data_IF_067600572500
#
_entry.id   IF_067600572500
#
_cell.length_a   1.000
_cell.length_b   1.000
_cell.length_c   1.000
_cell.angle_alpha   90.00
_cell.angle_beta   90.00
_cell.angle_gamma   90.00
#
_symmetry.space_group_name_H-M   'P 1'
#
loop_
_entity.id
_entity.type
_entity.pdbx_description
1 polymer ?
#
# COMPACT_ATOMS: atom_id res chain seq x y z
N UNK A 1 42.43 12.49 25.44
CA UNK A 1 40.57 13.59 25.14
C UNK A 1 39.58 12.82 24.27
N UNK A 2 40.32 12.14 23.06
CA UNK A 2 39.68 10.85 22.29
C UNK A 2 39.29 9.77 23.04
N UNK A 3 39.63 9.86 24.13
CA UNK A 3 39.36 8.08 25.01
C UNK A 3 38.17 8.26 25.66
N UNK A 4 38.05 9.45 26.78
CA UNK A 4 36.31 10.28 27.64
C UNK A 4 35.42 10.01 26.71
N UNK A 5 35.56 10.24 25.46
CA UNK A 5 33.99 10.84 24.21
C UNK A 5 33.66 9.06 23.67
N UNK A 6 34.47 8.51 23.47
CA UNK A 6 33.97 6.78 23.29
C UNK A 6 33.53 6.19 24.53
N UNK A 7 33.88 6.26 25.88
CA UNK A 7 33.59 5.82 27.24
C UNK A 7 32.49 6.69 27.22
N UNK A 8 31.84 7.47 27.05
CA UNK A 8 30.84 8.15 27.28
C UNK A 8 29.31 7.67 26.38
N UNK A 9 30.00 7.64 25.06
CA UNK A 9 29.38 7.28 24.03
C UNK A 9 28.77 5.51 24.41
N UNK A 10 29.76 5.34 24.93
CA UNK A 10 29.47 3.61 25.18
C UNK A 10 28.48 3.37 26.46
N UNK A 11 28.13 4.40 27.36
CA UNK A 11 27.44 4.68 29.14
C UNK A 11 25.79 4.73 28.36
N UNK A 12 25.65 5.76 27.15
CA UNK A 12 24.51 6.00 26.94
C UNK A 12 23.64 4.82 25.96
N UNK A 13 24.19 4.47 25.42
CA UNK A 13 23.17 2.86 24.64
C UNK A 13 23.21 1.74 25.41
N UNK A 14 23.76 1.42 26.29
CA UNK A 14 23.56 0.60 28.12
C UNK A 14 21.73 0.30 28.56
N UNK A 15 21.20 1.81 28.05
CA UNK A 15 20.30 2.15 28.66
C UNK A 15 18.73 1.72 28.02
N UNK A 16 18.81 1.74 26.66
CA UNK A 16 17.85 1.40 26.11
C UNK A 16 18.18 0.45 24.55
N UNK A 17 18.89 -0.66 24.77
CA UNK A 17 18.70 -1.79 23.31
C UNK A 17 17.20 -2.80 23.61
N UNK A 18 16.33 -2.49 22.47
CA UNK A 18 15.64 -3.08 21.90
C UNK A 18 15.73 -4.01 20.96
N UNK A 19 16.41 -5.03 21.08
CA UNK A 19 16.46 -5.72 20.03
C UNK A 19 15.38 -6.34 18.76
N UNK A 20 15.02 -6.00 17.95
CA UNK A 20 14.05 -6.59 17.48
C UNK A 20 14.77 -7.50 16.72
N UNK A 21 14.59 -8.38 16.73
CA UNK A 21 15.04 -9.61 15.53
C UNK A 21 13.84 -9.99 14.29
N UNK A 22 14.10 -9.74 13.10
CA UNK A 22 12.90 -10.03 12.07
C UNK A 22 13.43 -11.11 11.66
N UNK A 23 12.53 -12.32 11.79
CA UNK A 23 12.40 -13.43 11.49
C UNK A 23 12.10 -12.93 9.91
N UNK A 24 12.77 -13.21 8.69
CA UNK A 24 12.60 -13.05 7.54
C UNK A 24 11.99 -14.46 7.21
N UNK A 25 10.57 -14.30 6.90
CA UNK A 25 9.80 -15.51 6.47
C UNK A 25 10.18 -15.39 5.09
N UNK A 26 10.76 -16.68 4.14
CA UNK A 26 11.40 -16.96 2.98
C UNK A 26 10.33 -17.56 3.21
N UNK A 27 8.89 -17.06 2.05
CA UNK A 27 8.42 -18.26 1.28
C UNK A 27 8.98 -19.29 0.47
N UNK A 28 9.23 -20.63 0.17
CA UNK A 28 9.37 -21.07 -0.35
C UNK A 28 9.50 -20.93 -2.45
N UNK A 29 9.85 -20.27 -2.99
CA UNK A 29 9.97 -20.07 -4.14
C UNK A 29 9.38 -21.54 -4.88
N UNK A 30 8.24 -21.24 -5.52
CA UNK A 30 7.76 -22.67 -6.18
C UNK A 30 8.89 -22.75 -7.85
N UNK A 31 9.63 -24.03 -7.40
CA UNK A 31 10.12 -24.19 -9.06
C UNK A 31 8.84 -24.85 -9.79
N UNK A 32 8.79 -23.94 -10.81
CA UNK A 32 8.13 -24.50 -12.20
C UNK A 32 9.22 -25.52 -13.03
N UNK A 33 9.24 -26.95 -12.53
CA UNK A 33 9.55 -27.72 -13.30
C UNK A 33 8.58 -28.68 -13.93
N UNK A 34 8.65 -28.59 -15.25
CA UNK A 34 7.59 -29.46 -16.11
C UNK A 34 8.43 -30.89 -16.08
N UNK A 35 7.25 -31.67 -15.30
CA UNK A 35 7.85 -32.83 -15.08
C UNK A 35 6.56 -34.13 -15.29
N UNK A 36 6.21 -34.67 -16.96
CA UNK A 36 5.18 -35.69 -16.77
C UNK A 36 5.38 -36.87 -15.90
N UNK A 37 4.63 -36.68 -14.91
CA UNK A 37 4.81 -38.22 -14.18
C UNK A 37 3.57 -39.16 -14.48
N UNK A 38 2.86 -39.67 -14.97
CA UNK A 38 1.67 -40.48 -14.99
C UNK A 38 0.84 -41.14 -13.89
N UNK A 39 0.07 -41.55 -13.16
CA UNK A 39 -1.14 -42.09 -12.89
C UNK A 39 -0.56 -42.12 -10.90
N UNK A 40 -1.61 -41.24 -10.14
CA UNK A 40 -2.41 -41.31 -9.41
C UNK A 40 -3.88 -40.71 -9.16
N UNK A 41 -4.62 -41.70 -9.06
CA UNK A 41 -6.02 -41.83 -9.32
C UNK A 41 -6.29 -41.33 -8.02
N UNK A 42 -6.17 -39.27 -8.27
CA UNK A 42 -6.83 -38.64 -7.16
C UNK A 42 -8.94 -38.49 -7.53
N UNK A 43 -9.03 -38.71 -6.40
CA UNK A 43 -10.27 -38.56 -5.83
C UNK A 43 -10.31 -37.37 -6.00
N UNK A 44 -11.44 -37.09 -7.09
CA UNK A 44 -11.73 -35.80 -7.11
C UNK A 44 -12.84 -35.48 -6.20
N UNK A 45 -12.42 -34.09 -5.78
CA UNK A 45 -13.33 -33.79 -4.11
C UNK A 45 -14.55 -33.17 -5.17
N UNK A 46 -15.19 -33.30 -4.92
CA UNK A 46 -16.83 -32.57 -5.06
C UNK A 46 -16.49 -31.20 -4.80
N UNK A 47 -16.60 -30.69 -5.87
CA UNK A 47 -16.42 -28.93 -5.58
C UNK A 47 -17.65 -27.90 -5.26
N UNK A 48 -18.41 -28.98 -4.81
CA UNK A 48 -20.05 -28.24 -4.12
C UNK A 48 -20.59 -29.63 -3.56
N UNK A 49 -21.55 -29.29 -2.12
CA UNK A 49 -22.28 -30.03 -1.14
C UNK A 49 -23.56 -29.61 -1.44
N UNK A 50 -24.64 -29.96 -1.85
CA UNK A 50 -25.99 -29.90 -1.19
C UNK A 50 -26.51 -29.84 0.41
N UNK A 51 -26.53 -28.72 0.97
CA UNK A 51 -26.90 -28.16 2.12
C UNK A 51 -28.22 -28.15 2.72
N UNK A 52 -28.98 -27.54 1.36
CA UNK A 52 -30.38 -27.43 1.75
C UNK A 52 -31.35 -28.26 0.87
N UNK A 53 -32.37 -28.62 0.54
CA UNK A 53 -33.34 -28.96 -0.54
C UNK A 53 -34.71 -28.92 0.21
N UNK A 54 -35.74 -28.05 -0.44
CA UNK A 54 -37.16 -28.19 -0.62
C UNK A 54 -38.08 -27.92 -1.92
N UNK A 55 -39.12 -28.45 -1.87
CA UNK A 55 -40.17 -27.98 -2.72
C UNK A 55 -40.80 -26.76 -2.21
N UNK A 56 -41.09 -25.67 -2.69
CA UNK A 56 -41.77 -24.57 -2.44
C UNK A 56 -42.46 -24.07 -3.65
N UNK A 57 -43.74 -24.11 -2.83
CA UNK A 57 -45.03 -23.43 -3.84
C UNK A 57 -45.43 -22.24 -3.41
N UNK A 58 -46.78 -21.79 -4.01
CA UNK A 58 -47.24 -20.45 -3.97
C UNK A 58 -47.46 -19.68 -2.46
N UNK A 59 -47.44 -20.72 -1.47
CA UNK A 59 -47.58 -20.47 -0.17
C UNK A 59 -46.38 -19.49 0.63
N UNK A 60 -44.95 -19.87 -0.15
CA UNK A 60 -43.39 -19.40 -0.07
C UNK A 60 -42.88 -20.57 0.81
N UNK A 61 -41.75 -19.96 2.06
CA UNK A 61 -41.28 -20.69 2.75
C UNK A 61 -39.43 -20.38 3.29
N UNK A 62 -39.21 -21.13 3.94
CA UNK A 62 -37.89 -20.66 4.38
C UNK A 62 -36.75 -21.74 4.14
N UNK A 63 -35.27 -21.87 3.71
CA UNK A 63 -34.64 -22.94 3.77
C UNK A 63 -33.72 -22.26 4.53
N UNK A 64 -33.33 -23.19 5.55
CA UNK A 64 -32.20 -22.67 6.48
C UNK A 64 -31.29 -24.00 6.40
N UNK A 65 -29.63 -24.09 6.42
CA UNK A 65 -28.38 -24.88 6.77
C UNK A 65 -27.05 -23.93 7.20
N UNK A 66 -26.81 -24.88 7.73
CA UNK A 66 -25.35 -23.64 8.11
C UNK A 66 -24.62 -23.07 7.25
N UNK A 67 -24.63 -21.61 7.98
CA UNK A 67 -24.04 -20.54 7.10
C UNK A 67 -24.85 -19.68 6.37
N UNK A 68 -26.10 -20.35 5.63
CA UNK A 68 -27.59 -19.87 5.19
C UNK A 68 -28.64 -19.72 5.37
N UNK A 69 -29.54 -18.63 4.84
CA UNK A 69 -31.01 -18.55 5.06
C UNK A 69 -31.29 -17.88 4.33
N UNK A 70 -32.32 -18.86 3.46
CA UNK A 70 -32.70 -18.17 2.45
C UNK A 70 -34.80 -18.39 2.82
N UNK A 71 -35.48 -16.88 2.43
CA UNK A 71 -36.83 -17.04 3.02
C UNK A 71 -37.37 -16.01 1.68
N UNK A 72 -38.52 -17.17 1.58
CA UNK A 72 -39.21 -16.89 0.05
C UNK A 72 -41.02 -16.10 0.17
N UNK A 73 -41.04 -15.17 0.58
CA UNK A 73 -42.46 -14.53 0.69
C UNK A 73 -43.28 -15.61 -0.44
N UNK A 74 -44.79 -15.42 0.14
CA UNK A 74 -46.00 -15.88 -0.60
C UNK A 74 -46.09 -15.00 -1.69
N UNK A 75 -46.47 -16.15 -3.07
CA UNK A 75 -46.12 -15.78 -4.37
C UNK A 75 -45.42 -15.10 -5.14
N UNK A 76 -44.06 -15.56 -4.51
CA UNK A 76 -42.94 -15.33 -4.80
C UNK A 76 -42.42 -16.14 -6.26
N UNK A 77 -43.33 -17.35 -5.94
CA UNK A 77 -43.56 -18.48 -7.50
C UNK A 77 -44.50 -18.68 -7.58
N UNK A 78 -45.03 -19.51 -8.55
CA UNK A 78 -46.55 -19.63 -9.06
C UNK A 78 -46.10 -20.82 -9.64
N UNK A 79 -45.60 -21.98 -9.18
CA UNK A 79 -45.61 -23.13 -9.43
C UNK A 79 -45.06 -23.65 -8.31
N UNK A 80 -45.02 -24.95 -7.98
CA UNK A 80 -44.24 -25.92 -7.02
C UNK A 80 -42.50 -26.28 -7.74
N UNK A 81 -41.78 -25.41 -6.92
CA UNK A 81 -40.07 -25.77 -7.71
C UNK A 81 -38.99 -26.39 -6.40
N UNK A 82 -38.55 -27.45 -6.87
CA UNK A 82 -37.40 -27.71 -5.77
C UNK A 82 -36.52 -27.24 -5.67
N UNK A 83 -36.15 -26.61 -4.86
CA UNK A 83 -35.34 -25.20 -4.59
C UNK A 83 -34.16 -26.13 -3.88
N UNK A 84 -32.85 -26.10 -3.98
CA UNK A 84 -31.83 -26.70 -3.97
C UNK A 84 -30.21 -25.87 -3.59
N UNK A 85 -30.30 -25.92 -2.21
CA UNK A 85 -28.60 -24.79 -2.39
C UNK A 85 -27.72 -25.93 -1.65
N UNK A 86 -26.45 -25.39 -2.50
CA UNK A 86 -25.13 -26.29 -2.15
C UNK A 86 -24.52 -25.43 -1.88
N UNK A 87 -23.73 -25.83 -1.19
CA UNK A 87 -21.62 -25.25 -0.47
C UNK A 87 -21.14 -25.19 -1.35
N UNK A 88 -20.74 -23.80 -2.59
CA UNK A 88 -19.25 -24.41 -3.25
C UNK A 88 -17.97 -24.05 -2.24
N UNK A 89 -17.09 -24.78 -2.62
CA UNK A 89 -15.69 -24.46 -1.53
C UNK A 89 -14.97 -23.93 -2.53
N UNK A 90 -14.55 -23.79 -4.14
CA UNK A 90 -14.29 -22.38 -4.91
C UNK A 90 -15.20 -22.02 -5.74
N UNK A 91 -14.98 -20.49 -5.63
CA UNK A 91 -16.23 -19.62 -6.88
C UNK A 91 -15.31 -18.74 -7.40
N UNK A 92 -15.84 -18.36 -8.38
CA UNK A 92 -15.50 -17.94 -10.01
C UNK A 92 -14.56 -16.44 -9.06
N UNK A 93 -12.97 -16.52 -9.47
CA UNK A 93 -12.41 -15.13 -9.49
C UNK A 93 -13.02 -14.23 -9.76
N UNK A 94 -13.25 -12.92 -9.51
CA UNK A 94 -13.98 -11.60 -9.97
C UNK A 94 -13.53 -10.88 -9.74
N UNK A 95 -12.16 -10.08 -10.00
CA UNK A 95 -10.96 -9.02 -9.93
C UNK A 95 -11.32 -8.05 -8.51
N UNK A 96 -12.56 -7.63 -8.24
CA UNK A 96 -12.45 -6.51 -7.12
C UNK A 96 -13.45 -6.75 -5.65
N UNK A 97 -13.98 -8.09 -6.01
CA UNK A 97 -14.60 -8.59 -4.68
C UNK A 97 -13.77 -9.73 -3.85
N UNK A 98 -13.36 -9.27 -2.54
CA UNK A 98 -12.49 -10.23 -1.62
C UNK A 98 -13.64 -10.93 -0.98
N UNK A 99 -13.71 -12.13 -1.28
CA UNK A 99 -14.61 -13.31 -0.55
C UNK A 99 -14.59 -12.88 1.25
N UNK A 100 -15.57 -12.94 1.43
CA UNK A 100 -15.76 -13.03 3.14
C UNK A 100 -16.47 -14.14 3.68
N UNK A 101 -17.17 -14.48 2.91
CA UNK A 101 -18.16 -16.13 3.38
C UNK A 101 -17.70 -16.43 4.22
N UNK A 102 -18.38 -17.25 5.36
CA UNK A 102 -18.13 -17.84 6.53
C UNK A 102 -17.35 -19.87 5.66
N UNK A 103 -16.02 -19.83 5.74
CA UNK A 103 -15.57 -20.92 5.13
C UNK A 103 -15.07 -20.74 4.17
N UNK A 104 -14.85 -19.21 3.33
CA UNK A 104 -14.15 -18.98 2.31
C UNK A 104 -14.77 -19.60 1.02
N UNK A 105 -16.02 -19.77 1.06
CA UNK A 105 -16.74 -20.46 -0.07
C UNK A 105 -17.99 -19.78 -0.79
N UNK A 106 -18.53 -20.25 -1.09
CA UNK A 106 -19.96 -19.41 -1.34
C UNK A 106 -21.18 -20.26 -1.45
N UNK A 107 -22.17 -20.08 -1.55
CA UNK A 107 -23.74 -20.96 -2.14
C UNK A 107 -23.91 -20.69 -4.01
N UNK A 108 -24.75 -22.12 -3.97
CA UNK A 108 -25.33 -22.13 -5.50
C UNK A 108 -26.81 -22.32 -5.38
N UNK A 109 -27.31 -21.54 -5.96
CA UNK A 109 -28.94 -21.71 -5.95
C UNK A 109 -29.51 -22.28 -6.97
N UNK A 110 -30.33 -23.22 -7.14
CA UNK A 110 -30.94 -23.95 -7.71
C UNK A 110 -32.31 -23.77 -7.47
N UNK A 111 -33.04 -23.94 -9.27
CA UNK A 111 -32.51 -23.87 -10.78
C UNK A 111 -31.72 -22.33 -11.20
N UNK A 112 -31.06 -22.73 -11.47
CA UNK A 112 -29.54 -21.68 -12.02
C UNK A 112 -30.71 -20.51 -12.43
N UNK A 113 -30.52 -19.21 -12.21
CA UNK A 113 -31.40 -18.29 -13.36
C UNK A 113 -32.80 -18.03 -13.24
N UNK A 114 -33.57 -18.85 -12.21
CA UNK A 114 -34.92 -18.75 -11.78
C UNK A 114 -34.76 -17.24 -11.46
N UNK A 115 -36.36 -17.00 -11.67
CA UNK A 115 -36.70 -15.40 -10.88
C UNK A 115 -37.91 -15.54 -10.49
N UNK A 116 -37.47 -14.41 -9.19
CA UNK A 116 -38.78 -14.69 -8.48
C UNK A 116 -39.32 -13.46 -8.41
N UNK A 117 -41.00 -13.80 -8.67
CA UNK A 117 -41.85 -12.32 -8.60
C UNK A 117 -41.97 -11.06 -7.35
N UNK A 118 -41.46 -11.71 -6.25
CA UNK A 118 -41.19 -11.10 -5.38
C UNK A 118 -39.69 -11.02 -4.68
N UNK A 119 -39.21 -9.97 -4.19
CA UNK A 119 -38.04 -10.18 -3.71
C UNK A 119 -38.13 -10.98 -2.64
N UNK A 120 -36.63 -12.00 -2.22
CA UNK A 120 -36.73 -12.66 -1.42
C UNK A 120 -35.46 -12.33 -0.45
N UNK A 121 -35.69 -12.66 0.86
CA UNK A 121 -34.76 -12.77 1.58
C UNK A 121 -33.33 -13.45 1.70
N UNK A 122 -32.34 -13.36 1.57
CA UNK A 122 -31.01 -14.05 1.77
C UNK A 122 -29.96 -13.57 2.88
N UNK A 123 -29.72 -14.59 3.87
CA UNK A 123 -29.04 -14.50 4.88
C UNK A 123 -27.55 -15.48 4.76
N UNK A 124 -26.62 -14.61 4.52
CA UNK A 124 -25.08 -15.50 4.87
C UNK A 124 -24.39 -15.05 5.87
N UNK A 125 -23.83 -16.20 6.51
CA UNK A 125 -22.67 -15.91 7.29
C UNK A 125 -21.56 -15.47 6.79
N UNK A 126 -20.62 -14.43 7.66
CA UNK A 126 -19.35 -13.99 6.94
C UNK A 126 -18.28 -14.08 7.84
N UNK A 127 -16.86 -14.25 7.92
CA UNK A 127 -16.07 -14.57 8.69
C UNK A 127 -16.10 -13.77 10.02
N UNK A 128 -16.00 -14.81 11.25
CA UNK A 128 -16.49 -14.51 12.22
C UNK A 128 -15.26 -13.49 12.84
N UNK A 129 -14.05 -13.95 12.33
CA UNK A 129 -13.37 -12.27 13.00
C UNK A 129 -13.23 -11.01 11.92
N UNK A 130 -14.00 -10.91 11.68
CA UNK A 130 -14.57 -9.47 11.15
C UNK A 130 -15.49 -8.68 11.81
N UNK A 131 -15.06 -7.35 12.09
CA UNK A 131 -16.03 -6.87 13.75
C UNK A 131 -16.00 -5.62 13.53
N UNK A 132 -16.79 -4.85 13.84
CA UNK A 132 -17.22 -3.48 14.27
C UNK A 132 -16.96 -2.63 12.66
N UNK A 133 -16.54 -1.69 11.76
CA UNK A 133 -16.84 -0.71 10.79
C UNK A 133 -16.46 -1.63 9.46
N UNK A 134 -15.23 -3.09 9.95
CA UNK A 134 -15.10 -3.49 8.47
C UNK A 134 -16.11 -4.30 7.84
N UNK A 135 -17.39 -4.59 9.02
CA UNK A 135 -18.45 -5.71 9.01
C UNK A 135 -19.93 -4.41 8.08
N UNK A 136 -19.22 -3.44 8.79
CA UNK A 136 -20.43 -2.23 7.90
C UNK A 136 -20.17 -2.52 6.01
N UNK A 137 -18.69 -2.93 5.99
CA UNK A 137 -18.18 -2.69 4.39
C UNK A 137 -18.69 -4.27 3.79
N UNK A 138 -18.99 -5.22 4.10
CA UNK A 138 -19.32 -6.49 3.56
C UNK A 138 -20.78 -6.16 2.49
N UNK A 139 -20.68 -6.51 1.74
CA UNK A 139 -22.04 -6.77 1.24
C UNK A 139 -22.42 -8.33 0.30
N UNK A 140 -23.46 -9.20 -0.08
CA UNK A 140 -23.66 -10.05 -0.60
C UNK A 140 -23.51 -9.48 -2.15
N UNK A 141 -22.77 -11.05 -2.83
CA UNK A 141 -22.70 -10.20 -3.90
C UNK A 141 -23.31 -11.64 -4.51
N UNK A 142 -23.74 -11.57 -6.02
CA UNK A 142 -24.21 -12.87 -6.58
C UNK A 142 -23.19 -12.54 -8.29
N UNK A 143 -22.94 -14.10 -8.86
CA UNK A 143 -21.90 -13.97 -9.86
C UNK A 143 -22.74 -13.49 -11.12
N UNK A 144 -22.51 -12.68 -11.89
CA UNK A 144 -23.17 -12.39 -13.43
C UNK A 144 -22.37 -13.17 -14.41
N UNK A 145 -23.48 -14.18 -15.07
CA UNK A 145 -22.39 -14.94 -15.74
C UNK A 145 -21.79 -14.60 -17.08
N UNK A 146 -22.51 -13.43 -17.52
CA UNK A 146 -22.83 -12.83 -18.78
C UNK A 146 -21.92 -11.89 -18.49
N UNK A 147 -21.40 -10.84 -17.81
CA UNK A 147 -19.97 -9.97 -17.54
C UNK A 147 -19.37 -10.49 -17.12
N UNK A 148 -19.71 -11.82 -16.71
CA UNK A 148 -18.12 -12.57 -15.58
C UNK A 148 -17.47 -11.69 -14.59
N UNK A 149 -18.54 -11.07 -13.58
CA UNK A 149 -18.06 -10.18 -12.28
C UNK A 149 -19.08 -10.66 -11.10
N UNK A 150 -18.45 -10.15 -10.25
CA UNK A 150 -19.42 -10.31 -8.96
C UNK A 150 -20.45 -8.37 -9.05
N UNK A 151 -22.02 -8.65 -8.29
CA UNK A 151 -22.16 -7.86 -8.29
C UNK A 151 -22.86 -7.79 -7.46
N UNK A 152 -22.80 -6.51 -6.35
CA UNK A 152 -23.84 -6.42 -5.00
C UNK A 152 -25.00 -6.68 -4.85
N UNK A 153 -25.58 -7.13 -4.06
CA UNK A 153 -27.11 -7.28 -3.89
C UNK A 153 -27.90 -6.17 -3.28
N UNK A 154 -28.77 -5.80 -3.34
CA UNK A 154 -29.24 -4.85 -2.16
C UNK A 154 -29.45 -5.20 -0.33
N UNK A 155 -28.44 -4.50 0.44
CA UNK A 155 -28.37 -4.88 1.37
C UNK A 155 -29.86 -4.69 2.38
N UNK A 156 -30.28 -5.34 3.37
CA UNK A 156 -31.16 -5.55 4.05
C UNK A 156 -30.73 -4.85 5.52
N UNK A 157 -29.96 -5.33 5.74
CA UNK A 157 -28.38 -5.09 7.23
C UNK A 157 -27.80 -5.81 7.82
N UNK A 158 -26.92 -5.52 8.29
CA UNK A 158 -25.83 -6.05 9.13
C UNK A 158 -25.97 -6.63 10.34
N UNK A 159 -26.11 -8.14 10.66
CA UNK A 159 -26.52 -8.68 11.59
C UNK A 159 -25.14 -8.99 12.56
N UNK A 160 -24.44 -8.22 13.70
CA UNK A 160 -23.12 -8.38 14.13
C UNK A 160 -22.93 -9.41 15.17
N UNK A 161 -24.10 -9.53 15.53
CA UNK A 161 -24.37 -10.55 16.54
C UNK A 161 -24.00 -12.07 16.64
N UNK A 162 -24.94 -12.32 14.85
CA UNK A 162 -25.55 -13.41 14.24
C UNK A 162 -23.93 -13.83 13.25
N UNK A 163 -23.12 -12.74 12.95
CA UNK A 163 -22.18 -12.76 11.94
C UNK A 163 -22.93 -13.16 10.42
N UNK A 164 -23.59 -12.11 10.06
CA UNK A 164 -24.65 -12.20 8.88
C UNK A 164 -24.60 -11.15 8.09
N UNK A 165 -25.07 -11.47 6.89
CA UNK A 165 -25.55 -10.23 6.06
C UNK A 165 -27.01 -10.45 5.41
N UNK A 166 -27.76 -9.35 5.40
CA UNK A 166 -29.06 -9.92 5.15
C UNK A 166 -29.47 -9.00 4.23
N UNK A 167 -29.67 -9.43 3.06
CA UNK A 167 -29.89 -9.10 1.62
C UNK A 167 -31.06 -9.76 0.95
N UNK A 168 -31.48 -8.67 -0.22
CA UNK A 168 -32.91 -9.01 -1.46
C UNK A 168 -32.05 -9.55 -2.41
N UNK A 169 -33.11 -10.29 -3.13
CA UNK A 169 -32.65 -11.10 -4.59
C UNK A 169 -34.67 -11.72 -4.75
N UNK A 170 -34.25 -11.11 -6.39
CA UNK A 170 -34.97 -11.83 -6.79
C UNK A 170 -34.78 -12.75 -7.89
N UNK A 171 -33.40 -13.11 -8.03
CA UNK A 171 -33.03 -14.63 -9.35
C UNK A 171 -32.13 -15.27 -8.22
N UNK A 172 -31.96 -16.61 -8.83
CA UNK A 172 -30.96 -17.85 -8.43
C UNK A 172 -29.43 -17.71 -9.06
N UNK A 173 -28.24 -17.54 -8.10
CA UNK A 173 -27.17 -18.11 -8.90
C UNK A 173 -26.21 -18.23 -7.98
N UNK A 174 -24.70 -18.19 -8.05
CA UNK A 174 -23.74 -18.30 -7.25
C UNK A 174 -23.83 -16.92 -6.83
N UNK A 175 -23.86 -17.60 -4.71
CA UNK A 175 -23.54 -16.01 -4.34
C UNK A 175 -22.39 -16.18 -3.06
N UNK A 176 -22.18 -15.16 -2.69
CA UNK A 176 -20.67 -14.64 -1.72
C UNK A 176 -21.44 -13.61 -0.80
N UNK A 177 -20.87 -13.27 0.61
CA UNK A 177 -20.78 -12.46 1.46
C UNK A 177 -18.65 -11.91 0.84
N UNK A 178 -19.10 -10.61 0.77
CA UNK A 178 -17.54 -9.83 -0.13
C UNK A 178 -17.31 -8.60 0.65
N UNK A 179 -16.47 -7.81 0.36
CA UNK A 179 -16.04 -6.74 0.51
C UNK A 179 -15.41 -5.99 -1.21
N UNK A 180 -15.66 -4.50 -1.41
CA UNK A 180 -15.11 -3.74 -2.59
C UNK A 180 -13.31 -3.91 -2.10
N UNK A 181 -12.44 -4.99 -2.90
CA UNK A 181 -10.97 -4.67 -2.83
C UNK A 181 -10.85 -3.23 -3.87
N UNK A 182 -10.69 -2.49 -3.75
CA UNK A 182 -10.61 -1.35 -4.56
C UNK A 182 -8.83 -1.81 -5.47
N UNK A 183 -9.03 -2.44 -6.14
CA UNK A 183 -7.48 -2.64 -6.70
C UNK A 183 -6.55 -1.57 -6.18
N UNK A 184 -5.46 -1.78 -5.44
CA UNK A 184 -4.42 -1.20 -5.11
C UNK A 184 -3.49 -0.60 -6.46
N UNK A 185 -3.24 0.18 -6.99
CA UNK A 185 -2.68 0.84 -7.51
C UNK A 185 -1.47 -0.61 -7.71
N UNK A 186 -0.63 -0.85 -8.98
CA UNK A 186 0.66 -1.81 -8.93
C UNK A 186 1.67 -0.73 -8.68
N UNK A 187 1.74 0.33 -8.37
CA UNK A 187 2.82 1.25 -7.83
C UNK A 187 3.15 1.09 -6.38
N UNK A 188 4.64 1.29 -6.14
CA UNK A 188 5.07 1.09 -4.77
C UNK A 188 4.52 1.96 -4.08
N UNK A 189 3.35 1.54 -2.91
CA UNK A 189 2.36 2.17 -2.44
C UNK A 189 3.51 2.79 -1.03
N UNK A 190 3.34 4.07 -1.87
CA UNK A 190 4.05 5.00 -0.61
C UNK A 190 3.05 4.72 0.53
N UNK A 191 3.08 4.30 1.14
CA UNK A 191 1.88 3.57 2.51
C UNK A 191 2.33 5.71 3.36
N UNK A 192 1.30 6.33 2.90
CA UNK A 192 1.11 8.02 3.45
C UNK A 192 0.50 7.63 4.75
N UNK A 193 1.23 7.11 6.35
CA UNK A 193 0.54 6.72 7.21
C UNK A 193 -0.14 7.99 8.33
N UNK A 194 -0.27 9.10 7.31
CA UNK A 194 -0.86 10.20 7.55
C UNK A 194 -2.45 10.46 7.59
N UNK A 195 -2.93 9.30 6.32
CA UNK A 195 -4.00 8.81 6.33
C UNK A 195 -5.60 7.82 6.87
N UNK A 196 -4.49 7.53 7.99
CA UNK A 196 -5.05 6.84 9.00
C UNK A 196 -5.25 7.78 10.27
N UNK A 197 -6.07 8.65 10.52
CA UNK A 197 -6.64 9.55 11.70
C UNK A 197 -7.25 8.39 12.41
N UNK A 198 -7.35 8.22 13.47
CA UNK A 198 -7.51 6.79 14.56
C UNK A 198 -8.40 5.97 14.78
N UNK A 199 -7.35 5.15 14.16
CA UNK A 199 -7.17 3.68 14.68
C UNK A 199 -7.23 3.56 16.41
N UNK A 200 -8.13 4.03 17.65
CA UNK A 200 -8.00 3.19 18.58
C UNK A 200 -8.14 1.45 18.57
N UNK A 201 -6.73 1.18 18.12
CA UNK A 201 -6.70 -0.27 18.34
C UNK A 201 -6.66 -0.56 19.73
N UNK A 202 -7.26 -1.26 20.69
CA UNK A 202 -7.04 -1.46 22.09
C UNK A 202 -5.60 -2.84 22.20
N UNK A 203 -5.13 -1.67 23.21
CA UNK A 203 -3.75 -2.02 23.02
C UNK A 203 -3.25 -3.47 23.63
N UNK A 204 -2.79 -4.34 23.01
CA UNK A 204 -2.52 -5.58 22.76
C UNK A 204 -0.98 -5.59 22.86
N UNK A 205 -0.41 -4.67 23.09
CA UNK A 205 1.23 -3.98 22.52
C UNK A 205 1.40 -3.33 23.82
N UNK A 206 0.82 -2.81 24.64
CA UNK A 206 0.92 -1.15 25.63
C UNK A 206 2.50 -0.99 26.08
N UNK A 207 2.96 -0.50 25.46
CA UNK A 207 3.93 0.02 25.76
C UNK A 207 5.44 0.63 24.47
N UNK A 208 5.38 0.34 23.38
CA UNK A 208 6.18 0.17 22.05
C UNK A 208 4.96 1.41 20.86
N UNK A 209 5.43 2.40 21.65
CA UNK A 209 5.06 3.40 20.73
C UNK A 209 5.80 3.58 19.22
N UNK A 210 4.92 3.25 17.94
CA UNK A 210 5.58 3.35 17.08
C UNK A 210 5.78 2.14 15.73
N UNK A 211 5.45 1.15 16.61
CA UNK A 211 5.54 0.12 15.61
C UNK A 211 3.95 -0.13 15.57
N UNK A 212 3.80 -0.42 13.75
CA UNK A 212 2.61 -0.78 13.35
C UNK A 212 2.77 -2.43 13.30
N UNK A 213 1.41 -3.21 14.05
CA UNK A 213 1.81 -4.47 13.35
C UNK A 213 1.28 -5.05 12.28
N UNK A 214 2.39 -5.91 11.89
CA UNK A 214 2.04 -6.61 10.31
C UNK A 214 0.88 -6.73 9.41
N UNK A 215 0.51 -6.29 8.90
CA UNK A 215 -0.91 -5.98 7.91
C UNK A 215 -0.48 -6.97 6.83
N UNK A 216 -1.81 -7.95 6.57
CA UNK A 216 -1.48 -8.77 5.45
C UNK A 216 -2.07 -8.33 4.76
N UNK A 217 -1.80 -8.09 2.93
CA UNK A 217 -2.36 -7.45 1.97
C UNK A 217 -3.58 -8.44 1.63
N UNK A 218 -4.44 -8.01 0.50
CA UNK A 218 -5.41 -8.91 -0.20
C UNK A 218 -4.66 -10.05 -0.70
N UNK A 219 -3.61 -9.65 -1.62
CA UNK A 219 -2.52 -10.44 -2.67
C UNK A 219 -1.53 -10.97 -2.27
N UNK A 220 -1.69 -11.26 -0.33
CA UNK A 220 -0.57 -11.96 0.24
C UNK A 220 0.57 -11.42 0.66
N UNK A 221 0.51 -10.40 0.31
CA UNK A 221 1.70 -9.41 0.37
C UNK A 221 1.25 -9.51 2.27
N UNK A 222 2.97 -9.11 2.54
CA UNK A 222 3.08 -8.55 4.40
C UNK A 222 3.23 -7.52 4.27
N UNK A 223 3.28 -6.31 4.74
CA UNK A 223 3.59 -4.97 5.13
C UNK A 223 3.38 -4.40 6.63
N UNK A 224 4.94 -3.47 7.18
CA UNK A 224 4.74 -3.44 8.43
C UNK A 224 5.88 -1.91 8.06
N UNK A 225 5.37 -1.16 9.47
CA UNK A 225 6.06 0.21 9.28
C UNK A 225 6.67 0.50 10.94
N UNK A 226 7.21 1.39 10.83
CA UNK A 226 8.43 1.86 11.96
C UNK A 226 8.14 3.14 11.25
N UNK A 227 7.70 4.22 12.73
CA UNK A 227 7.99 5.86 12.20
C UNK A 227 8.81 6.23 12.82
N UNK A 228 9.71 6.99 12.56
CA UNK A 228 10.63 7.34 12.94
C UNK A 228 10.94 8.62 14.13
N UNK A 229 10.94 8.30 15.15
CA UNK A 229 10.69 9.56 16.37
C UNK A 229 11.63 11.46 15.80
N UNK A 230 11.28 11.85 15.04
CA UNK A 230 11.84 13.06 14.69
C UNK A 230 11.89 14.11 16.11
N UNK A 231 12.77 15.16 16.48
CA UNK A 231 12.33 16.37 17.40
C UNK A 231 11.29 17.18 17.14
N UNK A 232 10.65 17.79 17.36
CA UNK A 232 9.28 18.30 16.90
C UNK A 232 9.99 19.56 16.36
N UNK A 233 9.28 20.09 15.39
CA UNK A 233 9.49 21.24 14.66
C UNK A 233 8.50 22.60 14.99
N UNK A 234 9.23 23.98 14.65
CA UNK A 234 8.38 24.83 15.03
C UNK A 234 6.56 24.86 14.72
N UNK A 235 5.41 24.70 14.98
CA UNK A 235 4.22 24.68 15.08
C UNK A 235 4.21 23.41 14.01
N UNK A 236 4.78 22.01 14.34
CA UNK A 236 4.78 20.81 13.74
C UNK A 236 5.59 20.87 12.56
N UNK A 237 6.13 21.71 12.14
CA UNK A 237 7.24 21.60 11.23
C UNK A 237 8.20 21.00 11.35
N UNK A 238 8.27 19.72 11.11
CA UNK A 238 9.25 18.86 10.79
C UNK A 238 9.22 17.08 9.81
N UNK A 239 10.15 16.56 9.49
CA UNK A 239 9.95 16.06 8.88
C UNK A 239 9.72 14.58 8.72
N UNK A 240 8.65 13.83 8.61
CA UNK A 240 7.77 12.57 8.56
C UNK A 240 8.65 11.03 8.25
N UNK A 241 9.42 11.09 8.61
CA UNK A 241 10.30 9.94 8.54
C UNK A 241 9.73 8.30 9.17
N UNK A 242 9.59 7.74 8.02
CA UNK A 242 9.03 5.97 8.49
C UNK A 242 10.14 4.85 7.65
N UNK A 243 10.65 4.06 8.08
CA UNK A 243 10.67 2.91 7.69
C UNK A 243 9.73 1.73 7.67
N UNK A 244 9.22 1.21 6.21
CA UNK A 244 8.49 0.29 5.98
C UNK A 244 9.03 -0.42 5.16
N UNK A 245 8.14 -1.68 5.31
CA UNK A 245 8.36 -3.41 4.52
C UNK A 245 7.04 -3.37 3.69
N UNK A 246 7.12 -3.86 2.68
CA UNK A 246 6.52 -4.59 1.79
C UNK A 246 6.78 -5.83 1.11
N UNK A 247 6.57 -7.19 1.15
CA UNK A 247 6.92 -8.76 0.09
C UNK A 247 7.02 -7.93 -0.84
N UNK A 248 5.66 -7.34 -1.31
CA UNK A 248 5.55 -7.07 -3.04
C UNK A 248 6.38 -5.56 -3.42
N UNK A 249 7.18 -5.25 -2.61
CA UNK A 249 7.98 -4.17 -2.89
C UNK A 249 9.85 -4.82 -3.57
N UNK A 250 10.33 -3.87 -4.38
CA UNK A 250 11.35 -3.97 -4.93
C UNK A 250 12.54 -3.47 -4.16
N UNK A 251 13.74 -3.51 -4.73
CA UNK A 251 14.50 -2.91 -3.78
C UNK A 251 14.53 -1.45 -3.64
N UNK A 252 15.12 -1.44 -2.01
CA UNK A 252 15.48 0.42 -1.71
C UNK A 252 16.15 0.77 -1.27
N UNK A 253 16.87 1.92 -0.64
CA UNK A 253 18.09 2.28 -0.08
C UNK A 253 17.88 1.48 1.65
N UNK A 254 17.13 0.61 1.63
CA UNK A 254 17.14 0.07 3.16
C UNK A 254 16.99 -1.33 2.81
N UNK A 255 17.43 -2.07 1.58
CA UNK A 255 17.69 -3.44 1.20
C UNK A 255 16.15 -4.10 0.29
N UNK A 256 15.95 -4.93 -0.01
CA UNK A 256 14.76 -5.85 -0.72
C UNK A 256 13.68 -5.71 0.20
N UNK A 257 12.33 -4.96 -0.35
CA UNK A 257 11.32 -5.10 0.21
C UNK A 257 11.02 -3.40 1.05
N UNK A 258 12.50 -3.01 1.82
CA UNK A 258 12.51 -1.24 2.76
C UNK A 258 12.61 -0.44 1.94
N UNK A 259 11.86 0.45 2.13
CA UNK A 259 11.83 1.95 1.95
C UNK A 259 12.50 2.68 3.27
N UNK A 260 12.69 4.20 3.26
CA UNK A 260 12.28 5.11 3.88
C UNK A 260 11.46 6.05 3.24
N UNK A 261 10.33 6.17 3.97
CA UNK A 261 9.14 7.30 3.86
C UNK A 261 9.72 8.52 4.33
N UNK A 262 8.65 9.29 3.91
CA UNK A 262 9.22 11.22 4.39
C UNK A 262 9.91 11.36 3.28
N UNK A 263 10.27 11.10 2.54
CA UNK A 263 11.03 11.64 1.16
C UNK A 263 10.50 11.77 0.35
N UNK A 264 10.25 12.73 -0.25
CA UNK A 264 9.62 13.16 -1.66
C UNK A 264 10.17 13.39 -2.70
N UNK A 265 9.70 13.06 -3.66
CA UNK A 265 10.12 13.04 -5.19
C UNK A 265 9.11 12.98 -6.83
N UNK A 266 9.39 13.83 -7.25
CA UNK A 266 8.65 14.29 -8.80
C UNK A 266 9.83 13.11 -9.82
N UNK A 267 8.96 12.13 -10.22
CA UNK A 267 9.76 12.05 -11.79
C UNK A 267 8.87 11.72 -12.71
N UNK A 268 9.54 11.67 -14.16
CA UNK A 268 8.98 10.83 -15.32
C UNK A 268 8.55 9.53 -15.27
N UNK A 269 7.24 9.50 -15.56
CA UNK A 269 6.16 8.32 -15.49
C UNK A 269 6.97 7.50 -16.95
N UNK A 270 7.94 6.64 -16.55
CA UNK A 270 8.31 5.81 -17.98
C UNK A 270 7.59 4.48 -17.98
N UNK A 271 6.42 4.09 -17.81
CA UNK A 271 5.54 3.16 -17.76
C UNK A 271 5.31 2.53 -19.14
N UNK A 272 4.68 4.05 -19.50
CA UNK A 272 4.70 3.72 -21.23
C UNK A 272 4.99 4.13 -22.22
N UNK A 273 6.43 4.78 -21.78
CA UNK A 273 7.46 5.02 -22.94
C UNK A 273 8.71 5.98 -21.96
N UNK A 274 9.79 5.96 -23.32
CA UNK A 274 11.03 6.63 -22.10
C UNK A 274 10.81 8.21 -22.87
N UNK A 275 11.28 9.07 -20.95
CA UNK A 275 11.41 10.74 -21.59
C UNK A 275 11.55 11.51 -22.93
N UNK A 276 10.74 12.24 -23.45
CA UNK A 276 10.64 13.32 -23.96
C UNK A 276 11.52 14.06 -23.48
N UNK A 277 11.29 14.35 -22.48
CA UNK A 277 11.87 15.78 -21.65
C UNK A 277 11.08 17.12 -22.30
N UNK A 278 9.96 16.90 -22.08
CA UNK A 278 8.84 18.06 -22.94
C UNK A 278 7.46 18.26 -22.28
N UNK A 279 6.69 18.92 -22.21
CA UNK A 279 5.50 19.15 -21.61
C UNK A 279 4.47 18.00 -21.70
N UNK A 280 4.63 16.68 -23.01
CA UNK A 280 3.95 15.90 -22.75
C UNK A 280 4.21 14.84 -22.10
N UNK A 281 5.36 14.83 -21.79
CA UNK A 281 5.99 13.82 -20.34
C UNK A 281 4.50 13.65 -19.51
N UNK A 282 4.68 12.97 -18.87
CA UNK A 282 3.75 12.34 -17.53
C UNK A 282 4.66 12.35 -16.07
N UNK A 283 4.04 13.08 -15.51
CA UNK A 283 5.02 12.81 -13.81
C UNK A 283 4.34 11.91 -12.97
N UNK A 284 4.95 11.66 -12.06
CA UNK A 284 4.53 11.18 -10.77
C UNK A 284 4.85 11.81 -9.66
N UNK A 285 3.70 12.44 -9.17
CA UNK A 285 3.73 13.51 -7.78
C UNK A 285 3.07 12.31 -6.74
N UNK A 286 3.64 12.57 -5.93
CA UNK A 286 3.27 11.66 -4.55
C UNK A 286 2.37 10.05 -5.09
N UNK A 287 3.05 9.48 -6.21
CA UNK A 287 2.36 8.30 -6.70
C UNK A 287 1.12 8.59 -7.85
N UNK A 288 1.00 10.01 -7.59
CA UNK A 288 -0.66 10.16 -8.67
C UNK A 288 0.21 10.83 -10.19
N UNK A 289 -0.17 10.26 -11.33
CA UNK A 289 0.00 10.87 -12.00
C UNK A 289 -0.53 12.09 -12.65
N UNK A 290 0.59 13.12 -12.78
CA UNK A 290 0.25 14.56 -13.17
C UNK A 290 0.51 14.79 -14.68
N UNK A 291 -0.39 15.62 -15.44
CA UNK A 291 -0.09 16.01 -17.10
C UNK A 291 -0.52 17.18 -17.18
N UNK A 292 0.26 17.94 -17.79
CA UNK A 292 0.07 19.46 -18.55
C UNK A 292 -0.91 19.37 -19.53
N UNK A 293 -2.41 19.63 -19.05
CA UNK A 293 -3.50 19.93 -20.27
C UNK A 293 -4.60 21.21 -19.78
N UNK A 294 -4.34 21.81 -20.94
CA UNK A 294 -5.65 23.31 -20.95
C UNK A 294 -4.49 24.45 -19.74
N UNK A 295 -3.49 24.18 -20.27
CA UNK A 295 -2.22 25.45 -19.73
C UNK A 295 -2.02 25.53 -18.27
N UNK A 296 -2.88 24.14 -17.68
CA UNK A 296 -2.47 23.84 -16.14
C UNK A 296 -2.07 22.18 -15.68
N UNK A 297 -1.13 22.25 -14.66
CA UNK A 297 -0.62 20.95 -13.96
C UNK A 297 -2.01 20.38 -13.40
N UNK A 298 -2.55 18.93 -13.80
CA UNK A 298 -3.51 18.43 -12.90
C UNK A 298 -3.05 16.64 -12.49
N UNK A 299 -3.68 15.75 -11.61
CA UNK A 299 -3.56 14.75 -10.80
C UNK A 299 -4.58 14.07 -11.66
N UNK A 300 -4.42 12.96 -12.30
CA UNK A 300 -5.13 11.87 -12.98
C UNK A 300 -6.42 11.79 -11.81
N UNK A 301 -6.10 11.58 -10.58
CA UNK A 301 -7.53 11.74 -9.64
C UNK A 301 -6.79 12.84 -8.79
N UNK A 302 -7.67 13.63 -8.78
CA UNK A 302 -7.82 14.65 -7.80
C UNK A 302 -7.97 14.45 -6.53
N UNK A 303 -7.63 14.15 -5.40
CA UNK A 303 -7.94 13.30 -3.89
C UNK A 303 -7.54 14.94 -2.58
N UNK A 304 -6.58 15.55 -3.01
CA UNK A 304 -6.05 16.33 -2.48
C UNK A 304 -6.39 18.03 -2.58
N UNK A 305 -6.54 18.36 -3.49
CA UNK A 305 -7.02 19.94 -4.05
C UNK A 305 -5.83 20.58 -3.80
N UNK A 306 -4.72 20.24 -4.85
CA UNK A 306 -3.11 20.53 -4.73
C UNK A 306 -3.07 21.47 -5.92
N UNK A 307 -2.37 22.48 -5.45
CA UNK A 307 -2.30 23.25 -6.75
C UNK A 307 -0.65 23.13 -7.18
N UNK A 308 -0.69 22.63 -8.33
CA UNK A 308 0.66 22.38 -9.01
C UNK A 308 1.53 23.15 -10.02
N UNK A 309 2.35 23.58 -10.06
CA UNK A 309 2.75 24.34 -10.90
C UNK A 309 4.61 24.23 -11.30
N UNK A 310 5.00 24.40 -12.57
CA UNK A 310 6.42 23.72 -13.14
C UNK A 310 6.67 25.64 -13.37
N UNK A 311 8.14 26.56 -12.91
CA UNK A 311 8.43 27.12 -13.39
C UNK A 311 9.50 26.84 -14.86
N UNK A 312 8.56 26.40 -15.39
CA UNK A 312 9.05 26.18 -17.13
C UNK A 312 8.82 26.70 -18.07
N UNK A 313 9.78 27.46 -18.52
CA UNK A 313 9.44 29.14 -19.42
C UNK A 313 9.44 28.55 -20.76
N UNK A 314 8.49 28.55 -21.65
CA UNK A 314 8.93 28.27 -22.89
C UNK A 314 9.81 29.38 -23.68
N UNK A 315 10.90 28.94 -24.31
CA UNK A 315 11.95 29.87 -25.26
C UNK A 315 12.81 30.46 -24.63
N UNK A 316 12.90 30.38 -23.25
CA UNK A 316 14.62 31.20 -22.67
C UNK A 316 14.87 29.72 -22.37
N UNK A 317 16.18 29.56 -22.09
CA UNK A 317 16.86 28.61 -22.20
C UNK A 317 16.64 27.92 -20.40
N UNK A 318 16.19 26.88 -20.38
CA UNK A 318 16.15 26.04 -19.04
C UNK A 318 17.16 26.59 -17.44
N UNK A 319 16.75 27.64 -16.99
CA UNK A 319 17.27 27.40 -15.88
C UNK A 319 16.67 27.80 -14.94
N UNK A 320 15.02 27.19 -15.12
CA UNK A 320 14.15 27.40 -14.13
C UNK A 320 13.12 26.19 -13.66
N UNK A 321 13.22 24.66 -14.35
CA UNK A 321 12.58 23.49 -14.36
C UNK A 321 12.30 22.69 -13.16
N UNK A 322 11.57 23.28 -11.99
CA UNK A 322 11.49 23.02 -11.02
C UNK A 322 10.08 23.35 -10.37
N UNK A 323 9.32 22.39 -10.05
CA UNK A 323 8.19 21.89 -9.71
C UNK A 323 7.89 22.50 -8.33
N UNK A 324 6.43 23.46 -7.76
CA UNK A 324 5.82 23.74 -7.03
C UNK A 324 4.58 22.93 -6.42
N UNK A 325 4.57 22.51 -5.39
CA UNK A 325 3.04 21.77 -5.19
C UNK A 325 2.63 22.69 -3.57
N UNK A 326 1.51 23.22 -3.58
CA UNK A 326 0.95 24.24 -2.60
C UNK A 326 -0.11 23.14 -2.43
N UNK A 327 -0.01 22.37 -0.91
CA UNK A 327 -0.96 21.76 -0.73
C UNK A 327 -2.78 23.13 -0.10
N UNK A 328 -3.37 22.45 0.48
CA UNK A 328 -5.19 23.09 1.00
C UNK A 328 -4.68 23.83 2.38
N UNK A 329 -3.76 23.54 2.90
CA UNK A 329 -3.42 23.82 3.87
C UNK A 329 -1.90 24.60 3.92
N UNK A 330 -2.06 25.43 3.07
CA UNK A 330 -0.67 26.57 2.91
C UNK A 330 0.44 26.40 2.55
N UNK A 331 0.46 24.45 3.07
CA UNK A 331 1.90 24.31 2.86
C UNK A 331 2.42 24.38 1.30
N UNK A 332 3.78 24.57 1.29
CA UNK A 332 4.55 24.77 -0.33
C UNK A 332 5.40 24.05 -0.12
N UNK A 333 5.63 23.08 -1.11
CA UNK A 333 6.71 22.00 -1.53
C UNK A 333 7.14 21.84 -2.86
N UNK A 334 8.88 22.48 -3.01
CA UNK A 334 9.57 22.64 -3.68
C UNK A 334 10.27 21.56 -4.32
N UNK A 335 10.35 21.32 -5.36
CA UNK A 335 11.10 20.02 -5.90
C UNK A 335 11.93 20.62 -7.00
N UNK A 336 12.99 19.87 -6.95
CA UNK A 336 14.37 19.69 -8.17
C UNK A 336 14.88 21.25 -8.79
N UNK A 337 14.77 22.50 -7.58
CA UNK A 337 15.29 23.38 -8.16
C UNK A 337 16.56 23.87 -7.76
N UNK A 338 17.08 23.00 -6.58
CA UNK A 338 18.51 22.97 -6.18
C UNK A 338 19.28 21.51 -6.43
N UNK A 339 18.13 20.33 -6.46
CA UNK A 339 18.82 19.14 -6.50
C UNK A 339 17.60 18.30 -7.52
N UNK A 340 18.36 17.40 -8.58
CA UNK A 340 17.99 16.81 -9.29
C UNK A 340 18.85 15.84 -10.20
N UNK A 341 18.13 15.11 -10.87
CA UNK A 341 18.81 13.53 -11.20
C UNK A 341 17.83 13.90 -12.85
N UNK A 342 19.09 13.14 -13.90
CA UNK A 342 18.99 13.83 -15.32
C UNK A 342 19.98 13.77 -15.95
N UNK A 343 19.72 14.10 -17.29
CA UNK A 343 20.78 14.41 -18.60
C UNK A 343 21.44 15.76 -18.53
N UNK A 344 21.06 16.70 -17.85
CA UNK A 344 21.15 18.18 -17.98
C UNK A 344 19.89 19.08 -17.19
N UNK A 345 20.15 20.42 -16.91
CA UNK A 345 19.22 21.02 -16.23
C UNK A 345 17.97 21.60 -17.11
N UNK A 346 17.86 21.27 -18.53
CA UNK A 346 16.55 21.15 -19.21
C UNK A 346 16.23 19.33 -19.55
N UNK A 347 16.73 18.58 -18.91
CA UNK A 347 16.65 17.04 -19.15
C UNK A 347 16.28 16.31 -17.72
N UNK A 348 15.56 16.62 -16.82
CA UNK A 348 15.47 16.50 -15.38
C UNK A 348 14.60 15.13 -15.40
N UNK A 349 15.16 14.18 -15.51
CA UNK A 349 14.00 12.97 -14.89
C UNK A 349 13.46 12.80 -13.51
N UNK A 350 14.25 13.02 -12.78
CA UNK A 350 14.16 13.32 -11.05
C UNK A 350 14.22 14.24 -10.55
N UNK A 351 12.86 15.27 -9.65
CA UNK A 351 13.00 15.98 -8.69
C UNK A 351 12.96 15.73 -7.91
N UNK A 352 13.69 16.12 -6.78
CA UNK A 352 14.05 15.76 -5.28
C UNK A 352 13.15 17.10 -4.37
N UNK A 353 12.61 16.71 -3.58
CA UNK A 353 11.85 17.80 -2.73
C UNK A 353 13.17 18.55 -1.88
N UNK A 354 13.22 19.69 -1.99
CA UNK A 354 14.50 20.41 -1.97
C UNK A 354 14.14 21.40 -0.46
N UNK A 355 12.76 22.00 -0.33
CA UNK A 355 12.11 22.18 0.47
C UNK A 355 10.76 22.17 0.98
N UNK A 356 10.44 22.34 2.38
CA UNK A 356 8.91 22.18 2.29
C UNK A 356 9.01 23.67 3.35
N UNK A 357 7.55 24.36 3.87
CA UNK A 357 7.37 25.71 3.93
C UNK A 357 6.06 25.76 4.03
N UNK A 358 5.79 26.18 5.79
CA UNK A 358 4.33 26.90 6.14
C UNK A 358 3.81 28.16 5.46
N UNK A 359 2.65 28.51 5.97
CA UNK A 359 1.97 29.50 5.87
C UNK A 359 2.50 30.68 6.69
N UNK A 360 3.44 30.17 7.76
CA UNK A 360 4.17 31.08 8.95
C UNK A 360 5.66 30.97 8.60
N UNK A 361 6.19 30.74 7.51
CA UNK A 361 7.69 30.98 7.13
C UNK A 361 8.50 29.73 7.58
N UNK A 362 8.28 28.86 8.54
CA UNK A 362 8.61 27.78 9.08
C UNK A 362 9.20 27.13 7.76
N UNK A 363 10.35 26.11 7.35
CA UNK A 363 10.84 25.64 6.68
C UNK A 363 11.47 24.16 7.32
N UNK A 364 11.44 23.03 6.32
CA UNK A 364 11.98 22.28 6.29
C UNK A 364 13.22 21.63 5.09
N UNK A 365 14.07 21.66 4.87
CA UNK A 365 15.37 21.61 4.02
C UNK A 365 15.63 20.27 3.36
N UNK A 366 16.20 19.67 2.45
CA UNK A 366 16.22 18.73 2.32
C UNK A 366 17.80 18.83 1.66
N UNK A 367 18.92 18.63 1.78
CA UNK A 367 20.19 18.55 1.44
C UNK A 367 20.60 17.43 0.54
N UNK A 368 20.56 17.00 -0.54
CA UNK A 368 21.25 16.29 -1.09
C UNK A 368 22.97 16.31 -1.33
N UNK A 369 23.28 15.03 -1.65
CA UNK A 369 24.72 14.77 -2.55
C UNK A 369 24.74 14.16 -3.55
N UNK A 370 25.55 14.79 -4.58
CA UNK A 370 24.99 14.27 -5.96
C UNK A 370 26.46 13.42 -6.39
N UNK A 371 26.47 12.00 -6.90
CA UNK A 371 27.79 11.63 -7.13
C UNK A 371 27.94 11.72 -8.65
N UNK A 372 28.90 12.27 -9.32
CA UNK A 372 28.63 11.26 -10.70
C UNK A 372 30.17 10.96 -11.38
N UNK A 373 30.07 10.07 -11.65
CA UNK A 373 30.84 9.18 -12.51
C UNK A 373 30.69 8.49 -13.92
N UNK A 374 32.46 7.54 -14.15
CA UNK A 374 31.79 6.69 -15.40
C UNK A 374 31.09 5.76 -15.56
N UNK A 375 30.52 5.18 -14.05
CA UNK A 375 29.53 4.32 -13.31
C UNK A 375 27.82 4.82 -13.79
N UNK A 376 27.96 6.20 -13.87
CA UNK A 376 26.89 6.91 -13.70
C UNK A 376 26.62 7.89 -12.42
N UNK A 377 25.12 8.51 -12.18
CA UNK A 377 25.04 9.30 -11.40
C UNK A 377 24.20 8.84 -9.87
N UNK A 378 24.68 9.00 -8.92
CA UNK A 378 23.77 8.91 -7.64
C UNK A 378 23.82 9.87 -6.77
N UNK A 379 22.37 9.97 -6.58
CA UNK A 379 21.79 11.09 -5.38
C UNK A 379 21.70 10.26 -4.35
N UNK A 380 21.90 11.27 -3.24
CA UNK A 380 21.26 10.52 -1.74
C UNK A 380 21.26 11.26 -0.75
N UNK A 381 20.19 11.54 -0.04
CA UNK A 381 19.73 12.48 0.86
C UNK A 381 20.77 12.25 1.89
N UNK A 382 21.51 13.68 2.20
CA UNK A 382 22.35 13.29 2.79
C UNK A 382 21.96 14.01 4.55
N UNK A 383 21.51 14.90 4.66
CA UNK A 383 20.48 15.95 5.53
C UNK A 383 19.06 16.11 5.45
N UNK A 384 18.31 16.77 6.82
CA UNK A 384 17.38 17.40 6.41
C UNK A 384 17.47 18.41 7.89
N UNK A 385 17.03 19.32 7.68
CA UNK A 385 17.17 20.84 8.11
C UNK A 385 15.94 21.72 8.32
N UNK A 386 16.07 21.69 9.67
CA UNK A 386 14.79 22.32 10.15
C UNK A 386 14.88 23.03 11.74
N UNK A 387 13.59 23.55 12.13
CA UNK A 387 13.32 23.94 13.43
C UNK A 387 13.98 25.92 13.24
N UNK A 388 13.65 26.66 14.49
CA UNK A 388 14.30 27.82 14.95
C UNK A 388 15.53 28.04 14.80
N UNK A 389 15.94 28.98 13.78
CA UNK A 389 17.55 29.21 13.14
C UNK A 389 17.97 28.01 13.32
N UNK A 390 16.99 26.67 12.71
CA UNK A 390 18.03 25.12 11.88
C UNK A 390 18.54 24.78 12.51
N UNK A 391 17.92 24.85 14.19
CA UNK A 391 18.88 23.93 15.39
C UNK A 391 18.67 22.82 15.11
N UNK A 392 17.95 22.19 14.12
CA UNK A 392 17.48 20.65 14.33
C UNK A 392 18.01 19.82 12.63
N UNK A 393 18.47 18.67 12.62
CA UNK A 393 19.38 18.16 11.92
C UNK A 393 18.66 16.79 11.81
N UNK A 394 18.66 15.88 10.92
CA UNK A 394 18.83 14.84 10.73
C UNK A 394 19.87 15.00 9.74
N UNK A 395 20.48 13.64 9.91
CA UNK A 395 21.40 13.09 9.02
C UNK A 395 21.67 11.49 8.56
N UNK A 396 21.41 11.40 7.89
CA UNK A 396 22.03 9.90 6.89
C UNK A 396 23.60 9.24 6.73
N UNK A 397 24.03 8.93 7.08
CA UNK A 397 24.85 7.98 6.93
C UNK A 397 24.87 6.29 5.86
N UNK A 398 25.50 6.49 4.94
CA UNK A 398 25.50 5.53 4.25
C UNK A 398 26.38 4.81 4.02
N UNK A 399 26.57 3.48 3.72
CA UNK A 399 27.58 2.37 3.41
C UNK A 399 27.44 1.59 2.21
N UNK A 400 28.50 1.67 1.24
CA UNK A 400 28.50 0.48 -0.06
C UNK A 400 27.58 -0.79 -0.23
N UNK A 401 26.66 -1.14 -1.22
CA UNK A 401 26.11 -2.38 -0.98
C UNK A 401 26.62 -3.44 -2.20
N UNK A 402 26.89 -4.66 -2.26
CA UNK A 402 27.33 -5.69 -3.05
C UNK A 402 26.31 -5.76 -4.40
N UNK A 403 24.72 -5.60 -4.03
CA UNK A 403 23.56 -5.36 -5.09
C UNK A 403 23.39 -4.32 -5.34
N UNK A 404 24.74 -3.94 -6.46
CA UNK A 404 24.56 -2.25 -7.07
C UNK A 404 23.67 -2.13 -7.96
N UNK A 405 22.16 -1.36 -8.20
CA UNK A 405 21.70 -1.54 -9.27
C UNK A 405 21.99 -0.18 -10.37
N UNK A 406 21.41 -0.51 -11.50
CA UNK A 406 21.39 0.72 -12.87
C UNK A 406 20.40 1.01 -13.08
N UNK A 407 19.82 2.06 -13.27
CA UNK A 407 18.83 2.53 -13.99
C UNK A 407 18.49 3.22 -15.30
N UNK A 408 18.70 2.96 -16.74
CA UNK A 408 18.54 3.41 -17.95
C UNK A 408 17.37 4.13 -18.33
N UNK A 409 16.63 4.04 -17.56
CA UNK A 409 14.99 4.71 -17.76
C UNK A 409 14.70 6.39 -18.05
N UNK A 410 15.40 6.65 -16.93
CA UNK A 410 15.88 8.54 -17.58
C UNK A 410 16.34 8.70 -19.21
N UNK A 411 16.88 7.59 -19.99
CA UNK A 411 18.04 7.82 -20.96
C UNK A 411 19.35 8.43 -20.60
N UNK A 412 19.63 8.04 -19.32
CA UNK A 412 21.16 7.91 -18.90
C UNK A 412 21.41 7.20 -17.20
N UNK A 413 22.33 6.44 -17.32
CA UNK A 413 22.51 6.23 -16.29
C UNK A 413 22.55 6.46 -14.71
N UNK A 414 21.85 5.69 -14.02
CA UNK A 414 21.87 6.03 -12.98
C UNK A 414 21.60 5.16 -11.69
N UNK A 415 22.59 5.05 -11.10
CA UNK A 415 23.11 3.87 -10.36
C UNK A 415 22.92 4.15 -8.53
N UNK A 416 22.64 2.83 -8.14
CA UNK A 416 22.28 3.15 -6.49
C UNK A 416 23.41 1.72 -6.07
N UNK A 417 24.26 2.49 -5.65
CA UNK A 417 25.29 1.59 -4.81
C UNK A 417 25.64 1.60 -3.74
N UNK A 418 24.63 2.38 -2.88
CA UNK A 418 25.06 2.30 -1.11
C UNK A 418 23.23 2.65 -0.90
N UNK A 419 23.29 1.70 0.52
CA UNK A 419 22.54 1.62 1.19
C UNK A 419 22.42 2.69 2.22
N UNK A 420 21.72 2.58 3.21
CA UNK A 420 21.56 3.52 5.28
C UNK A 420 22.27 2.79 5.83
N UNK A 421 23.26 3.02 6.01
CA UNK A 421 23.70 2.60 7.74
C UNK A 421 23.37 3.36 9.02
N UNK A 422 23.06 4.82 9.02
CA UNK A 422 22.45 4.97 9.50
C UNK A 422 21.51 6.19 9.84
N UNK A 423 20.66 6.55 10.59
CA UNK A 423 19.94 8.02 10.76
C UNK A 423 20.40 8.22 11.68
N UNK A 424 21.14 9.68 12.03
CA UNK A 424 21.26 10.52 13.39
C UNK A 424 20.40 11.61 13.59
N UNK A 425 19.95 12.10 14.51
CA UNK A 425 19.31 13.19 14.82
C UNK A 425 19.74 13.93 16.16
N UNK A 426 20.05 15.32 15.53
CA UNK A 426 20.32 16.04 16.30
C UNK A 426 19.84 17.61 16.47
N UNK A 427 19.94 18.05 18.04
CA UNK A 427 19.19 19.42 18.24
C UNK A 427 20.77 20.15 18.98
N UNK A 428 20.70 21.38 18.21
CA UNK A 428 22.08 22.61 18.88
C UNK A 428 22.72 21.44 18.63
N UNK A 429 23.46 21.17 17.23
CA UNK A 429 24.58 19.86 17.70
C UNK A 429 24.67 19.09 18.23
N UNK A 430 24.02 18.70 18.87
CA UNK A 430 24.25 17.68 20.15
C UNK A 430 23.17 16.57 19.29
N UNK A 431 23.34 15.02 19.09
CA UNK A 431 22.73 13.95 19.10
C UNK A 431 22.22 13.92 20.17
N UNK A 432 20.58 13.31 19.69
CA UNK A 432 19.37 12.75 20.95
C UNK A 432 18.84 11.60 20.63
N UNK A 433 19.06 11.23 19.29
CA UNK A 433 18.56 9.65 18.34
C UNK A 433 19.75 9.32 17.15
N UNK A 434 19.62 7.97 17.26
CA UNK A 434 20.30 7.29 16.36
C UNK A 434 19.64 6.13 16.14
N UNK A 435 19.36 5.80 14.88
CA UNK A 435 18.73 4.41 14.38
C UNK A 435 20.06 4.03 13.17
N UNK A 436 20.35 2.66 13.90
CA UNK A 436 21.48 1.73 13.42
C UNK A 436 20.62 1.05 12.06
N UNK A 437 20.76 0.64 11.19
CA UNK A 437 20.82 -0.78 10.24
C UNK A 437 21.95 -1.55 9.81
N UNK A 438 21.21 -3.24 10.12
CA UNK A 438 22.16 -3.98 10.19
C UNK A 438 21.67 -5.11 9.13
N UNK A 439 22.41 -5.37 7.85
CA UNK A 439 22.09 -6.28 6.63
C UNK A 439 22.70 -7.18 6.59
N UNK A 440 22.35 -8.25 5.89
CA UNK A 440 22.87 -9.72 4.82
C UNK A 440 22.05 -9.49 4.11
N UNK A 441 23.47 -10.40 3.02
CA UNK A 441 23.06 -10.97 1.81
C UNK A 441 22.58 -12.31 1.91
N UNK A 442 21.50 -12.33 0.91
CA UNK A 442 20.81 -13.81 0.47
C UNK A 442 22.04 -14.74 -0.30
N UNK A 443 21.24 -15.74 -0.98
CA UNK A 443 22.53 -16.85 -1.65
C UNK A 443 22.52 -16.12 -3.17
N UNK A 444 21.52 -14.56 -3.44
CA UNK A 444 21.25 -14.25 -4.51
C UNK A 444 22.30 -12.69 -4.42
N UNK A 445 23.22 -12.79 -3.20
CA UNK A 445 23.66 -11.21 -2.91
C UNK A 445 22.76 -10.43 -2.73
N UNK A 446 21.34 -10.39 -2.59
CA UNK A 446 20.64 -9.20 -2.30
C UNK A 446 20.69 -8.71 -0.70
N UNK A 447 20.55 -7.48 -0.74
CA UNK A 447 20.67 -7.06 0.92
C UNK A 447 19.21 -7.01 1.32
N UNK A 448 19.43 -7.72 2.91
CA UNK A 448 18.48 -7.76 3.48
C UNK A 448 18.43 -7.15 5.06
N UNK A 449 17.67 -6.02 4.87
CA UNK A 449 17.58 -5.62 6.62
C UNK A 449 17.20 -6.60 7.81
N UNK A 450 17.97 -6.89 8.16
CA UNK A 450 18.21 -8.08 9.56
C UNK A 450 17.55 -7.43 10.97
N UNK A 451 18.00 -5.85 11.12
CA UNK A 451 17.91 -6.01 11.95
C UNK A 451 17.99 -4.01 12.06
N UNK A 452 17.11 -3.18 13.13
CA UNK A 452 17.09 -2.13 13.49
C UNK A 452 17.31 -1.69 14.66
N UNK A 453 18.10 -0.90 15.39
CA UNK A 453 18.32 -0.64 16.69
C UNK A 453 18.31 1.00 17.10
#
# INVERSE_FOLDING_TARGET
>A
MMRRIKEAAAAIVKKAVFTVYLFTVIAPGGVYGQGRREGARGVKREASAVVAQKVIGKEGGVLEAEGVRFSIPEGAVEEEVEITISRLYEVAEGGEVKNVTAGFGGYRFLPKGMKFKRACELSLEYDARIEGEDAQGIYTYYYDEKEKRWVALERKRVDEEGKRIESYTDHFTDMINGTLSLPESPEPVRVNLNSIKELKAADAAGGIEGIEGLKGGSEGSASFGIKLKTPDGVKGMAPELSVSYSSGSGWGLLGKGWSLGGIESISIDTRFGLPAYDRKDTYLVEGSRVKYEGGVWRKEKEQQYERIANGWVEGRGVSENYFEVTGKDGRVKIYGKERWSGKGAGAKYIYYLDRESDSFGNEVQYVYKKETGAEGEEVLLEQVIYGKERDRKVTIAYEGRGDTRIDGRGKYVRKESKRIASIEMSVGGRAIRAYGFEYRENEMGESLLVKLE
#
